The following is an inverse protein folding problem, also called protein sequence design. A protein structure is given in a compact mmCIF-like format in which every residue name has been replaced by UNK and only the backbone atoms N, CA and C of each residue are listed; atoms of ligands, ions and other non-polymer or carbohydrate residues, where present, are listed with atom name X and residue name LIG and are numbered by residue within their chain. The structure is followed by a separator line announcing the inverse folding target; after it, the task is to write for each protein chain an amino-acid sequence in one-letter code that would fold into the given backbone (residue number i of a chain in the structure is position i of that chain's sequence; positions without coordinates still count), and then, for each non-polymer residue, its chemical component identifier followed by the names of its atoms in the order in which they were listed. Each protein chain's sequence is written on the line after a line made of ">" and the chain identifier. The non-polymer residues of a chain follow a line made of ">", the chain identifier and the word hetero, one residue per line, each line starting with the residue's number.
data_IF_467370837037
#
_entry.id   IF_467370837037
#
_cell.length_a   1.000
_cell.length_b   1.000
_cell.length_c   1.000
_cell.angle_alpha   90.00
_cell.angle_beta   90.00
_cell.angle_gamma   90.00
#
_symmetry.space_group_name_H-M   'P 1'
#
loop_
_entity.id
_entity.type
_entity.pdbx_description
1 polymer ?
#
# COMPACT_ATOMS: atom_id res chain seq x y z
N UNK A 1 12.83 11.18 25.44
CA UNK A 1 12.41 10.72 23.91
C UNK A 1 11.91 12.26 22.94
N UNK A 2 12.85 12.19 21.98
CA UNK A 2 13.10 12.95 20.82
C UNK A 2 11.57 13.07 20.27
N UNK A 3 10.82 12.05 20.28
CA UNK A 3 9.52 12.27 19.40
C UNK A 3 8.34 13.26 19.97
N UNK A 4 8.54 13.15 21.68
CA UNK A 4 7.73 13.75 22.77
C UNK A 4 8.45 15.33 22.73
N UNK A 5 9.18 15.46 22.48
CA UNK A 5 9.36 16.98 22.11
C UNK A 5 9.20 17.59 20.94
N UNK A 6 9.30 16.97 20.09
CA UNK A 6 9.11 17.41 18.80
C UNK A 6 7.46 17.10 17.84
N UNK A 7 6.43 17.47 18.62
CA UNK A 7 4.95 17.13 18.53
C UNK A 7 4.89 17.08 16.92
N UNK A 8 5.43 17.61 15.99
CA UNK A 8 5.19 18.00 14.28
C UNK A 8 5.98 17.21 14.06
N UNK A 9 6.88 16.65 14.39
CA UNK A 9 7.92 15.82 13.12
C UNK A 9 7.33 14.75 12.77
N UNK A 10 7.51 14.04 11.39
CA UNK A 10 7.50 13.04 10.81
C UNK A 10 8.39 11.92 11.28
N UNK A 11 7.78 10.64 10.70
CA UNK A 11 8.80 9.96 10.85
C UNK A 11 9.11 9.06 9.23
N UNK A 12 10.76 9.02 9.09
CA UNK A 12 11.07 9.12 7.97
C UNK A 12 12.75 9.10 7.77
N UNK A 13 13.44 8.74 7.14
CA UNK A 13 12.78 7.98 5.97
C UNK A 13 12.33 6.46 6.66
N UNK A 14 11.42 5.93 5.74
CA UNK A 14 11.62 4.54 6.04
C UNK A 14 11.31 3.58 4.88
N UNK A 15 11.11 2.78 4.71
CA UNK A 15 10.73 1.76 3.73
C UNK A 15 11.24 0.40 3.42
N UNK A 16 11.08 0.26 2.02
CA UNK A 16 11.33 -1.03 1.36
C UNK A 16 12.39 -0.76 -0.16
N UNK A 17 13.37 -1.36 -0.22
CA UNK A 17 14.46 -1.20 -1.12
C UNK A 17 15.35 -2.64 -1.38
N UNK A 18 14.35 -3.11 -2.46
CA UNK A 18 15.22 -4.17 -3.29
C UNK A 18 16.62 -4.47 -3.61
N UNK A 19 16.87 -2.84 -3.32
CA UNK A 19 18.39 -2.88 -4.32
C UNK A 19 19.89 -1.92 -3.44
N UNK A 20 18.76 -1.90 -2.26
CA UNK A 20 20.06 -1.66 -0.91
C UNK A 20 21.36 -2.40 -0.73
N UNK A 21 22.39 -1.98 -0.16
CA UNK A 21 23.85 -2.57 0.09
C UNK A 21 23.10 -3.81 1.10
N UNK A 22 22.66 -3.63 2.13
CA UNK A 22 22.28 -4.60 3.09
C UNK A 22 21.54 -5.53 2.71
N UNK A 23 20.58 -5.34 1.56
CA UNK A 23 20.21 -6.98 0.94
C UNK A 23 20.92 -7.66 0.39
N UNK A 24 22.21 -6.96 -0.06
CA UNK A 24 23.31 -8.06 -0.34
C UNK A 24 24.07 -8.63 0.39
N UNK A 25 24.17 -7.74 1.39
CA UNK A 25 25.89 -8.52 2.18
C UNK A 25 25.36 -8.67 3.71
N UNK A 26 23.55 -9.05 3.74
CA UNK A 26 23.35 -9.54 4.99
C UNK A 26 23.79 -11.29 5.40
N UNK A 27 24.13 -11.55 6.55
CA UNK A 27 24.82 -12.81 6.72
C UNK A 27 24.08 -13.86 6.50
N UNK A 28 22.73 -13.58 6.79
CA UNK A 28 21.64 -14.65 6.66
C UNK A 28 20.98 -14.49 4.94
N UNK A 29 21.81 -13.71 3.89
CA UNK A 29 21.49 -14.14 2.90
C UNK A 29 20.21 -13.09 2.48
N UNK A 30 20.05 -12.61 1.03
CA UNK A 30 18.70 -11.81 0.63
C UNK A 30 17.41 -12.00 1.26
N UNK A 31 16.81 -13.43 1.42
CA UNK A 31 16.18 -13.59 1.41
C UNK A 31 15.60 -12.88 3.04
N UNK A 32 16.20 -13.55 3.82
CA UNK A 32 16.48 -13.07 5.89
C UNK A 32 16.30 -11.21 5.65
N UNK A 33 17.09 -11.14 5.13
CA UNK A 33 17.35 -9.63 4.77
C UNK A 33 16.12 -8.64 4.44
N UNK A 34 15.52 -8.63 3.41
CA UNK A 34 14.25 -8.90 2.91
C UNK A 34 13.07 -8.70 3.69
N UNK A 35 12.47 -9.82 4.57
CA UNK A 35 11.93 -10.65 5.26
C UNK A 35 12.24 -9.74 6.53
N UNK A 36 13.06 -9.41 7.15
CA UNK A 36 13.82 -8.55 8.32
C UNK A 36 13.30 -6.86 7.71
N UNK A 37 13.71 -6.79 6.54
CA UNK A 37 13.08 -4.69 6.11
C UNK A 37 11.75 -4.73 6.06
N UNK A 38 11.11 -5.97 5.62
CA UNK A 38 9.54 -6.08 5.99
C UNK A 38 8.77 -5.69 7.33
N UNK A 39 9.48 -6.53 7.96
CA UNK A 39 8.87 -6.43 9.77
C UNK A 39 9.55 -5.02 10.18
N UNK A 40 10.35 -4.43 10.20
CA UNK A 40 10.84 -3.32 10.40
C UNK A 40 10.01 -2.28 10.09
N UNK A 41 9.80 -2.02 8.79
CA UNK A 41 8.89 -0.99 7.75
C UNK A 41 7.38 -1.46 8.67
N UNK A 42 6.58 -2.57 8.76
CA UNK A 42 5.92 -2.82 9.25
C UNK A 42 5.44 -2.10 10.90
N UNK A 43 6.27 -2.24 11.32
CA UNK A 43 6.19 -2.38 12.68
C UNK A 43 6.97 -0.12 13.12
N UNK A 44 7.33 0.24 11.59
CA UNK A 44 8.06 1.57 11.71
C UNK A 44 6.19 2.20 11.58
N UNK A 45 5.66 1.95 10.75
CA UNK A 45 4.64 2.31 10.20
C UNK A 45 3.15 2.10 11.21
N UNK A 46 3.25 1.07 11.97
CA UNK A 46 2.08 0.38 12.99
C UNK A 46 2.84 1.63 14.48
N UNK A 47 4.15 2.03 14.64
CA UNK A 47 4.32 3.52 15.18
C UNK A 47 3.86 4.38 14.74
N UNK A 48 4.11 4.96 13.61
CA UNK A 48 3.75 5.92 13.20
C UNK A 48 2.15 6.28 13.26
N UNK A 49 1.54 5.49 13.17
CA UNK A 49 0.31 5.43 13.28
C UNK A 49 -0.79 5.27 14.58
N UNK A 50 0.67 5.13 15.69
CA UNK A 50 0.05 5.04 16.90
C UNK A 50 0.41 6.41 17.30
N UNK A 51 1.12 6.96 17.05
CA UNK A 51 1.82 8.80 17.62
C UNK A 51 0.90 9.68 16.39
N UNK A 52 0.05 8.94 15.75
CA UNK A 52 -0.71 10.20 14.83
C UNK A 52 0.56 10.50 13.73
N UNK A 53 1.46 10.49 13.76
CA UNK A 53 2.71 11.06 12.49
C UNK A 53 2.95 10.64 10.97
N UNK A 54 2.27 11.86 10.04
CA UNK A 54 2.71 12.04 8.73
C UNK A 54 4.43 10.73 8.57
N UNK A 55 4.00 9.80 7.34
CA UNK A 55 5.10 8.96 7.05
C UNK A 55 6.04 9.36 5.83
N UNK A 56 7.18 9.17 5.85
CA UNK A 56 7.94 9.69 4.43
C UNK A 56 8.46 8.00 4.16
N UNK A 57 7.71 7.70 3.03
CA UNK A 57 8.26 6.27 2.48
C UNK A 57 9.11 5.99 1.58
N UNK A 58 10.34 5.76 1.58
CA UNK A 58 11.10 5.11 0.33
C UNK A 58 10.51 3.69 -0.20
N UNK A 59 10.55 4.01 -1.64
CA UNK A 59 9.77 2.17 -2.02
C UNK A 59 10.84 2.03 -3.67
N UNK A 60 11.71 1.48 -3.61
CA UNK A 60 12.64 1.19 -4.93
C UNK A 60 12.93 -0.32 -5.28
N UNK A 61 11.69 -0.87 -6.07
CA UNK A 61 11.49 -1.97 -6.83
C UNK A 61 10.56 -3.06 -5.99
N UNK A 62 9.95 -2.73 -5.27
CA UNK A 62 9.38 -3.20 -3.85
C UNK A 62 7.72 -2.65 -3.92
N UNK A 63 7.12 -1.71 -4.55
CA UNK A 63 6.01 -1.47 -4.74
C UNK A 63 4.86 -2.55 -4.53
N UNK A 64 4.89 -3.19 -5.32
CA UNK A 64 3.48 -4.97 -5.19
C UNK A 64 3.95 -5.64 -3.68
N UNK A 65 5.20 -5.39 -2.55
CA UNK A 65 5.29 -5.85 -1.28
C UNK A 65 4.79 -4.83 -0.51
N UNK A 66 5.12 -3.48 -0.90
CA UNK A 66 4.57 -2.38 0.16
C UNK A 66 2.68 -1.68 -0.07
N UNK A 67 2.19 -2.64 -1.31
CA UNK A 67 0.77 -3.02 -1.20
C UNK A 67 0.30 -3.99 -0.28
N UNK A 68 0.99 -4.93 -0.49
CA UNK A 68 0.36 -6.19 0.15
C UNK A 68 0.56 -5.91 1.64
N UNK A 69 1.60 -5.40 2.05
CA UNK A 69 2.01 -4.83 3.64
C UNK A 69 0.82 -3.80 4.06
N UNK A 70 0.12 -2.93 3.46
CA UNK A 70 -0.68 -2.08 2.98
C UNK A 70 -1.99 -2.85 3.62
N UNK A 71 -2.02 -4.20 2.80
CA UNK A 71 -3.64 -4.63 2.39
C UNK A 71 -3.76 -5.65 3.89
N UNK A 72 -2.84 -6.44 4.26
CA UNK A 72 -2.28 -7.48 5.56
C UNK A 72 -3.12 -6.21 6.59
N UNK A 73 -2.24 -5.17 7.05
CA UNK A 73 -2.51 -4.02 7.55
C UNK A 73 -4.04 -3.61 8.16
N UNK A 74 -4.80 -3.56 7.15
CA UNK A 74 -5.95 -3.20 6.72
C UNK A 74 -6.62 -4.41 7.40
N UNK A 75 -6.38 -5.70 6.75
CA UNK A 75 -7.64 -6.76 7.23
C UNK A 75 -7.33 -7.35 8.51
N UNK A 76 -5.98 -7.02 9.36
CA UNK A 76 -5.61 -7.39 10.41
C UNK A 76 -6.56 -6.57 11.49
N UNK A 77 -6.75 -5.11 11.13
CA UNK A 77 -7.46 -4.03 11.76
C UNK A 77 -8.97 -3.76 12.09
N UNK A 78 -9.44 -5.41 10.54
CA UNK A 78 -11.07 -5.58 10.75
C UNK A 78 -11.04 -6.73 11.47
N UNK A 79 -10.19 -7.63 11.73
CA UNK A 79 -10.33 -8.93 12.04
C UNK A 79 -10.21 -8.53 13.70
N UNK A 80 -9.08 -7.51 14.29
CA UNK A 80 -9.43 -6.76 15.73
C UNK A 80 -10.80 -6.27 16.05
N UNK A 81 -11.48 -5.23 15.19
CA UNK A 81 -12.48 -4.47 15.19
C UNK A 81 -13.83 -5.70 15.53
N UNK A 82 -13.43 -6.70 14.81
CA UNK A 82 -14.52 -8.24 14.76
C UNK A 82 -14.37 -8.86 16.15
N UNK A 83 -13.08 -9.12 16.67
CA UNK A 83 -12.96 -9.95 17.84
C UNK A 83 -13.39 -8.23 19.06
N UNK A 84 -13.68 -7.29 18.42
CA UNK A 84 -13.91 -6.44 19.67
C UNK A 84 -15.28 -6.19 19.68
N UNK A 85 -16.21 -6.75 18.72
CA UNK A 85 -17.34 -6.68 18.36
C UNK A 85 -17.94 -8.08 19.21
N UNK A 86 -17.42 -8.98 18.79
CA UNK A 86 -18.01 -10.22 20.00
C UNK A 86 -17.67 -10.06 21.01
N UNK A 87 -16.77 -9.40 22.03
CA UNK A 87 -16.39 -9.60 22.85
C UNK A 87 -17.85 -8.94 23.65
N UNK A 88 -17.75 -7.63 23.10
CA UNK A 88 -18.93 -6.66 23.38
C UNK A 88 -20.48 -6.68 23.53
N UNK A 89 -20.90 -8.14 22.72
CA UNK A 89 -22.48 -8.83 22.36
C UNK A 89 -21.76 -9.58 23.41
N UNK A 90 -21.32 -10.83 24.10
CA UNK A 90 -21.10 -11.38 25.49
C UNK A 90 -21.49 -11.18 26.62
N UNK A 91 -20.96 -9.40 26.48
CA UNK A 91 -20.44 -9.26 28.16
C UNK A 91 -21.97 -7.99 28.47
N UNK A 92 -23.17 -8.11 27.34
CA UNK A 92 -24.44 -8.03 28.25
C UNK A 92 -24.95 -6.30 28.49
N UNK A 93 -23.24 -5.41 28.09
CA UNK A 93 -23.58 -3.93 28.02
C UNK A 93 -23.88 -3.27 26.88
N UNK A 94 -25.60 -2.90 27.45
CA UNK A 94 -26.55 -2.55 26.36
C UNK A 94 -26.14 -1.07 26.63
N UNK A 95 -25.88 -0.16 25.75
CA UNK A 95 -24.72 1.50 25.91
C UNK A 95 -24.30 2.08 25.35
N UNK A 96 -23.08 0.88 24.42
CA UNK A 96 -21.79 1.68 23.76
C UNK A 96 -22.11 2.01 22.45
N UNK A 97 -21.25 3.44 22.83
CA UNK A 97 -21.17 3.86 21.49
C UNK A 97 -20.73 3.40 20.48
N UNK A 98 -21.21 3.45 18.92
CA UNK A 98 -20.95 2.36 17.98
C UNK A 98 -19.86 2.80 17.43
N UNK A 99 -18.90 2.06 17.29
CA UNK A 99 -17.64 1.99 16.96
C UNK A 99 -17.64 1.96 15.15
N UNK A 100 -17.50 2.93 14.53
CA UNK A 100 -17.58 3.00 13.19
C UNK A 100 -16.03 2.52 12.34
N UNK A 101 -16.50 1.25 11.54
CA UNK A 101 -15.86 0.44 10.65
C UNK A 101 -14.59 1.33 9.92
N UNK A 102 -15.12 2.39 9.58
CA UNK A 102 -13.71 2.71 8.48
C UNK A 102 -13.03 3.66 9.41
N UNK A 103 -13.37 4.34 10.55
CA UNK A 103 -12.41 5.90 11.64
C UNK A 103 -11.40 4.04 12.22
N UNK A 104 -12.34 2.78 12.56
CA UNK A 104 -11.06 2.17 13.45
C UNK A 104 -10.13 1.55 12.49
N UNK A 105 -10.19 1.10 11.15
CA UNK A 105 -9.46 0.82 10.03
C UNK A 105 -8.64 1.88 9.72
N UNK A 106 -8.57 3.19 9.30
CA UNK A 106 -8.06 3.72 9.01
C UNK A 106 -7.32 4.37 10.44
N UNK A 107 -7.88 3.89 12.08
CA UNK A 107 -6.90 4.35 12.92
C UNK A 107 -5.78 3.83 12.90
N UNK A 108 -5.62 2.58 11.96
CA UNK A 108 -4.27 1.71 12.35
C UNK A 108 -3.30 2.13 11.10
N UNK A 109 -3.72 3.67 10.54
CA UNK A 109 -2.72 3.86 9.68
C UNK A 109 -1.55 4.93 10.16
N UNK A 110 -0.89 5.38 9.72
CA UNK A 110 -0.29 7.08 9.25
C UNK A 110 -1.59 8.12 8.94
N UNK A 111 -1.65 8.73 9.55
CA UNK A 111 -2.56 10.44 8.72
C UNK A 111 -2.14 10.49 7.57
N UNK A 112 -1.26 10.62 7.48
CA UNK A 112 -0.78 10.88 5.39
C UNK A 112 0.57 9.70 5.37
N UNK A 113 1.03 9.07 4.23
CA UNK A 113 1.87 8.30 3.44
C UNK A 113 2.53 9.19 2.73
N UNK A 114 3.16 9.97 2.32
CA UNK A 114 4.33 10.52 1.75
C UNK A 114 5.33 9.85 0.70
N UNK A 115 5.62 9.26 -0.19
CA UNK A 115 6.15 8.56 -1.40
C UNK A 115 7.54 9.16 -1.42
N UNK A 116 8.63 9.30 -0.73
CA UNK A 116 9.74 9.62 -1.58
C UNK A 116 10.28 9.13 -2.63
N UNK A 117 10.18 9.98 -3.78
CA UNK A 117 11.26 9.74 -5.24
C UNK A 117 10.76 8.79 -5.69
N UNK A 118 9.26 8.75 -5.37
CA UNK A 118 8.33 7.80 -6.41
C UNK A 118 9.38 6.97 -7.62
N UNK A 119 9.57 5.65 -7.93
CA UNK A 119 9.66 4.84 -8.79
C UNK A 119 8.69 3.62 -9.48
N UNK A 120 7.11 3.70 -9.19
CA UNK A 120 6.51 3.27 -9.50
C UNK A 120 5.71 3.45 -11.14
N UNK A 121 5.74 1.87 -11.61
CA UNK A 121 4.73 2.25 -12.85
C UNK A 121 3.31 2.85 -12.55
N UNK A 122 2.64 3.59 -13.36
CA UNK A 122 1.26 3.62 -13.33
C UNK A 122 0.44 2.80 -13.36
N UNK A 123 0.17 1.26 -13.40
CA UNK A 123 -0.32 0.40 -12.58
C UNK A 123 -0.12 0.51 -10.67
N UNK A 124 0.83 0.72 -10.12
CA UNK A 124 1.15 1.01 -8.63
C UNK A 124 0.66 1.71 -8.25
N UNK A 125 0.20 2.80 -9.10
CA UNK A 125 -0.49 4.14 -8.66
C UNK A 125 -1.54 3.96 -8.72
N UNK A 126 -2.22 3.76 -9.72
CA UNK A 126 -3.50 2.48 -9.80
C UNK A 126 -4.02 1.83 -8.48
N UNK A 127 -3.24 1.18 -8.14
CA UNK A 127 -3.40 0.40 -7.26
C UNK A 127 -3.04 0.96 -5.64
N UNK A 128 -2.87 1.97 -5.53
CA UNK A 128 -2.61 2.66 -4.26
C UNK A 128 -3.88 3.70 -4.05
N UNK A 129 -4.07 4.11 -5.21
CA UNK A 129 -5.46 4.90 -5.18
C UNK A 129 -6.79 3.68 -5.12
N UNK A 130 -6.47 2.83 -5.54
CA UNK A 130 -7.95 1.96 -5.68
C UNK A 130 -7.73 1.70 -3.77
N UNK A 131 -6.61 1.44 -3.12
CA UNK A 131 -6.66 0.95 -1.77
C UNK A 131 -6.92 2.35 -1.13
N UNK A 132 -6.63 3.12 -1.03
CA UNK A 132 -6.66 4.37 -0.34
C UNK A 132 -8.55 4.64 -0.75
N UNK A 133 -9.09 4.32 -1.65
CA UNK A 133 -10.91 4.42 -1.88
C UNK A 133 -11.35 3.46 -0.89
N UNK A 134 -10.59 2.12 -0.83
CA UNK A 134 -11.15 1.69 0.34
C UNK A 134 -10.63 1.63 1.19
N UNK A 135 -9.92 2.38 1.66
CA UNK A 135 -10.17 2.87 3.17
C UNK A 135 -11.12 3.95 3.83
N UNK A 136 -11.66 4.73 2.73
CA UNK A 136 -12.28 6.15 3.36
C UNK A 136 -13.79 5.60 2.92
N UNK A 137 -13.84 4.95 1.41
CA UNK A 137 -15.00 4.52 0.86
C UNK A 137 -15.44 5.78 0.30
N UNK A 138 -16.02 5.66 -0.54
CA UNK A 138 -16.82 6.81 -1.26
C UNK A 138 -17.85 7.34 -0.42
N UNK A 139 -17.76 8.25 0.27
CA UNK A 139 -19.31 9.14 1.23
C UNK A 139 -20.03 9.85 0.23
N UNK A 140 -20.22 9.09 -0.63
CA UNK A 140 -21.61 9.27 -2.14
C UNK A 140 -22.66 9.44 -0.91
N UNK A 141 -23.24 10.41 -0.72
CA UNK A 141 -24.59 10.41 0.42
C UNK A 141 -25.57 11.14 -0.91
N UNK A 142 -24.95 10.31 -1.84
CA UNK A 142 -26.03 10.57 -2.88
C UNK A 142 -27.09 9.53 -3.32
N UNK A 143 -27.19 8.59 -2.79
CA UNK A 143 -28.18 7.11 -2.59
C UNK A 143 -29.15 7.59 -2.26
N UNK A 144 -29.86 8.63 -1.42
CA UNK A 144 -30.40 8.92 -0.63
C UNK A 144 -31.53 10.23 -1.77
N UNK A 145 -30.65 10.35 -2.78
CA UNK A 145 -31.97 11.06 -4.20
C UNK A 145 -32.68 10.19 -5.18
N UNK A 146 -32.38 8.67 -4.92
CA UNK A 146 -33.23 7.95 -6.17
C UNK A 146 -34.36 7.18 -5.86
N UNK A 147 -35.51 7.31 -4.83
CA UNK A 147 -36.46 7.30 -3.68
C UNK A 147 -37.57 8.04 -4.28
N UNK A 148 -37.77 8.79 -4.88
CA UNK A 148 -38.61 9.88 -5.09
C UNK A 148 -38.99 10.61 -6.39
N UNK A 149 -38.97 9.03 -7.61
CA UNK A 149 -39.54 9.36 -9.40
C UNK A 149 -40.44 7.83 -9.14
N UNK A 150 -41.50 7.61 -8.84
CA UNK A 150 -42.08 6.67 -9.29
C UNK A 150 -43.87 7.57 -9.45
N UNK A 151 -44.00 7.98 -10.33
CA UNK A 151 -45.00 8.59 -10.74
C UNK A 151 -44.88 9.71 -12.05
N UNK A 152 -44.67 9.19 -13.01
CA UNK A 152 -45.38 9.89 -14.06
C UNK A 152 -45.35 9.40 -15.57
N UNK A 153 -46.82 8.98 -15.60
CA UNK A 153 -47.20 8.34 -16.65
C UNK A 153 -46.42 8.79 -17.94
N UNK A 154 -45.99 8.60 -18.91
CA UNK A 154 -46.25 8.77 -20.43
C UNK A 154 -46.58 7.96 -21.34
N UNK A 155 -48.05 8.44 -21.85
CA UNK A 155 -48.69 7.05 -22.49
C UNK A 155 -47.76 7.00 -24.23
N UNK A 156 -47.37 5.47 -24.97
CA UNK A 156 -47.72 5.61 -25.81
C UNK A 156 -48.25 5.59 -27.18
N UNK A 157 -47.96 6.53 -28.00
CA UNK A 157 -47.92 6.47 -29.41
C UNK A 157 -47.34 6.54 -30.43
N UNK A 158 -47.95 5.52 -31.54
CA UNK A 158 -47.28 5.06 -32.58
C UNK A 158 -47.81 5.79 -33.54
N UNK A 159 -46.23 6.47 -34.12
CA UNK A 159 -46.25 6.77 -35.58
C UNK A 159 -45.51 5.93 -36.55
N UNK A 160 -46.25 5.48 -37.43
CA UNK A 160 -45.38 4.81 -38.89
C UNK A 160 -44.91 5.89 -39.90
N UNK A 161 -43.63 5.77 -40.16
CA UNK A 161 -43.47 5.59 -41.52
C UNK A 161 -42.35 5.27 -42.40
N UNK A 162 -41.92 5.16 -43.36
CA UNK A 162 -41.04 4.07 -44.20
C UNK A 162 -40.25 4.52 -45.37
N UNK A 163 -38.60 4.01 -45.88
CA UNK A 163 -38.48 3.87 -47.23
C UNK A 163 -36.94 4.28 -47.47
N UNK A 164 -36.08 3.11 -47.68
CA UNK A 164 -34.72 2.85 -48.32
C UNK A 164 -34.18 4.57 -48.22
N UNK A 165 -32.97 4.11 -48.65
CA UNK A 165 -32.23 3.44 -49.45
C UNK A 165 -30.50 3.51 -49.64
N UNK A 166 -30.23 1.55 -49.52
CA UNK A 166 -28.73 1.71 -50.63
C UNK A 166 -27.25 1.76 -49.84
N UNK A 167 -25.97 2.12 -49.88
CA UNK A 167 -25.38 0.29 -49.86
C UNK A 167 -24.29 0.83 -49.33
N UNK A 168 -23.32 -0.47 -49.40
CA UNK A 168 -22.92 -1.55 -50.15
C UNK A 168 -21.84 -2.64 -49.23
N UNK A 169 -21.80 -3.78 -49.64
CA UNK A 169 -20.37 -4.86 -49.34
C UNK A 169 -19.08 -3.75 -48.96
N UNK A 170 -18.34 -5.10 -48.09
CA UNK A 170 -17.60 -5.81 -48.81
C UNK A 170 -17.32 -7.25 -47.89
N UNK A 171 -16.73 -8.38 -48.27
CA UNK A 171 -16.61 -9.47 -48.06
C UNK A 171 -15.06 -9.68 -47.38
N UNK A 172 -14.66 -10.32 -46.24
CA UNK A 172 -13.62 -11.50 -46.03
C UNK A 172 -13.38 -12.61 -45.66
N UNK A 173 -13.36 -13.67 -45.99
CA UNK A 173 -13.45 -14.71 -45.00
C UNK A 173 -11.88 -15.16 -44.44
N UNK A 174 -11.47 -15.56 -44.02
CA UNK A 174 -10.57 -16.82 -43.48
C UNK A 174 -10.37 -18.18 -42.41
N UNK A 175 -10.14 -19.35 -42.17
CA UNK A 175 -10.42 -19.99 -41.79
C UNK A 175 -8.54 -20.41 -41.58
N UNK A 176 -8.10 -21.17 -40.27
CA UNK A 176 -7.14 -21.87 -40.23
C UNK A 176 -6.79 -22.14 -38.54
N UNK A 177 -7.50 -23.46 -38.35
CA UNK A 177 -6.80 -24.45 -37.84
C UNK A 177 -5.09 -24.95 -37.97
N UNK A 178 -4.75 -25.62 -36.35
CA UNK A 178 -3.93 -26.04 -36.24
C UNK A 178 -3.46 -26.85 -35.03
N UNK A 179 -3.38 -28.35 -34.74
CA UNK A 179 -3.12 -28.75 -33.52
C UNK A 179 -3.04 -28.58 -32.25
N UNK A 180 -3.38 -29.27 -31.59
CA UNK A 180 -3.52 -30.97 -30.75
C UNK A 180 -2.00 -30.94 -30.66
N UNK A 181 -1.82 -30.96 -29.00
CA UNK A 181 -0.71 -31.93 -28.78
C UNK A 181 -0.93 -32.27 -27.55
N UNK A 182 -0.65 -33.59 -27.78
CA UNK A 182 -0.96 -35.02 -27.07
C UNK A 182 0.16 -35.14 -26.09
N UNK A 183 0.21 -34.74 -24.75
CA UNK A 183 0.88 -35.30 -23.59
C UNK A 183 0.91 -36.56 -22.76
N UNK A 184 1.74 -37.32 -23.58
CA UNK A 184 2.19 -38.33 -22.67
C UNK A 184 2.58 -38.56 -21.62
N UNK A 185 2.11 -38.85 -20.25
CA UNK A 185 3.51 -38.90 -18.99
C UNK A 185 4.69 -39.69 -19.20
N UNK A 186 5.73 -39.19 -18.43
CA UNK A 186 6.55 -40.71 -18.78
C UNK A 186 7.43 -40.31 -16.80
N UNK A 187 6.77 -41.26 -16.30
CA UNK A 187 6.82 -41.87 -15.07
C UNK A 187 8.72 -42.33 -14.96
N UNK A 188 9.26 -41.59 -14.27
CA UNK A 188 10.82 -41.69 -13.97
C UNK A 188 11.08 -42.70 -12.70
N UNK A 189 11.24 -43.58 -12.33
CA UNK A 189 11.39 -44.47 -11.70
C UNK A 189 12.41 -43.61 -10.75
N UNK A 190 12.26 -43.87 -9.14
CA UNK A 190 13.40 -43.50 -8.04
C UNK A 190 14.41 -44.59 -7.84
N UNK A 191 15.58 -43.87 -8.50
CA UNK A 191 16.69 -44.44 -8.13
C UNK A 191 17.71 -43.28 -6.64
N UNK A 192 17.63 -44.44 -5.58
CA UNK A 192 17.91 -43.94 -4.39
C UNK A 192 19.50 -43.87 -4.10
N UNK A 193 20.02 -42.72 -4.03
CA UNK A 193 21.56 -42.31 -4.28
C UNK A 193 22.42 -43.34 -3.39
N UNK A 194 23.09 -43.84 -3.49
CA UNK A 194 24.41 -44.55 -2.90
C UNK A 194 24.97 -43.49 -1.77
N UNK A 195 25.19 -43.97 -0.81
CA UNK A 195 26.11 -43.32 0.21
C UNK A 195 27.63 -43.22 0.05
N UNK A 196 28.05 -41.91 -0.43
CA UNK A 196 29.42 -41.54 -0.82
C UNK A 196 30.49 -41.45 0.69
N UNK A 197 31.04 -42.24 0.93
CA UNK A 197 32.48 -41.94 2.06
C UNK A 197 32.88 -40.99 2.13
N UNK A 198 32.69 -39.41 2.60
CA UNK A 198 33.40 -38.54 3.16
C UNK A 198 35.41 -38.88 3.33
N UNK A 199 36.07 -38.41 2.45
CA UNK A 199 37.67 -38.07 2.67
C UNK A 199 37.48 -37.41 4.07
N UNK A 200 38.87 -37.96 4.86
CA UNK A 200 38.69 -36.90 6.33
C UNK A 200 39.69 -35.63 5.69
N UNK A 201 39.22 -34.54 6.50
CA UNK A 201 39.59 -32.95 5.87
C UNK A 201 40.92 -33.51 6.88
N UNK A 202 41.87 -32.38 6.12
CA UNK A 202 43.06 -32.13 6.91
C UNK A 202 43.29 -31.28 7.79
N UNK A 203 43.72 -31.32 9.18
CA UNK A 203 43.86 -30.70 10.25
C UNK A 203 44.34 -29.36 9.81
N UNK A 204 43.63 -28.09 10.07
CA UNK A 204 44.35 -26.48 9.78
C UNK A 204 45.23 -25.90 11.13
N UNK A 205 46.17 -25.34 10.62
CA UNK A 205 46.89 -25.22 11.68
C UNK A 205 46.19 -23.67 12.73
N UNK A 206 46.79 -24.25 14.17
CA UNK A 206 46.44 -22.98 15.27
C UNK A 206 46.77 -21.40 14.43
N UNK A 207 45.53 -20.90 14.58
CA UNK A 207 45.40 -19.46 14.43
C UNK A 207 46.21 -18.38 15.21
N UNK A 208 47.36 -17.52 14.10
CA UNK A 208 48.10 -16.69 15.46
C UNK A 208 47.46 -15.77 16.67
N UNK A 209 48.08 -15.50 17.48
CA UNK A 209 47.33 -14.81 18.64
C UNK A 209 47.34 -12.76 18.17
N UNK A 210 45.84 -12.31 19.04
CA UNK A 210 45.49 -11.04 18.19
C UNK A 210 46.65 -10.25 18.37
N UNK A 211 47.23 -9.10 17.47
CA UNK A 211 48.41 -8.39 17.87
C UNK A 211 47.36 -6.96 18.67
N UNK A 212 48.00 -6.33 19.36
CA UNK A 212 47.50 -5.30 20.52
C UNK A 212 47.25 -3.88 19.62
N UNK A 213 45.58 -3.87 19.93
CA UNK A 213 45.42 -2.44 18.91
C UNK A 213 45.94 -1.60 19.64
N UNK A 214 46.32 -0.62 18.62
CA UNK A 214 46.42 1.20 18.82
C UNK A 214 45.33 1.79 19.08
N UNK A 215 44.68 2.88 19.46
CA UNK A 215 43.89 3.43 19.81
C UNK A 215 43.44 4.66 19.27
N UNK A 216 44.10 5.21 18.01
CA UNK A 216 44.12 6.70 17.79
C UNK A 216 44.04 6.26 15.46
N UNK A 217 43.12 6.91 15.19
CA UNK A 217 42.82 7.61 14.38
C UNK A 217 40.91 7.63 14.04
N UNK A 218 40.36 9.17 14.45
CA UNK A 218 39.10 9.41 14.15
C UNK A 218 38.79 9.47 12.62
N UNK A 219 38.43 8.52 12.37
CA UNK A 219 37.66 8.46 11.00
C UNK A 219 36.51 9.70 10.91
N UNK A 220 36.93 10.82 10.32
CA UNK A 220 35.50 11.83 9.77
C UNK A 220 35.07 11.38 8.30
N UNK A 221 33.87 11.32 8.76
CA UNK A 221 33.17 10.25 7.33
C UNK A 221 32.29 11.77 6.95
N UNK A 222 32.97 12.22 6.28
CA UNK A 222 32.60 13.20 4.90
C UNK A 222 31.23 13.22 4.29
N UNK A 223 30.02 13.23 5.16
CA UNK A 223 28.91 13.60 4.65
C UNK A 223 28.69 14.89 3.47
N UNK A 224 28.89 14.24 2.06
CA UNK A 224 29.25 15.86 1.23
C UNK A 224 27.46 15.78 0.84
N UNK A 225 26.47 16.81 1.85
CA UNK A 225 25.00 17.47 1.42
C UNK A 225 25.13 18.43 0.88
N UNK A 226 25.33 19.12 0.25
CA UNK A 226 25.00 20.39 -0.51
C UNK A 226 23.62 20.78 -0.09
N UNK A 227 22.97 20.67 0.47
CA UNK A 227 21.56 21.30 0.27
C UNK A 227 21.36 23.35 0.42
N UNK A 228 21.19 23.98 -0.45
CA UNK A 228 21.20 24.81 -0.87
C UNK A 228 19.51 25.32 -1.13
N UNK A 229 19.16 26.31 -0.09
CA UNK A 229 17.61 26.44 0.07
C UNK A 229 18.20 27.32 -1.02
N UNK A 230 16.29 28.07 -1.28
CA UNK A 230 16.09 29.38 -0.66
C UNK A 230 14.22 28.57 0.04
N UNK A 231 13.97 29.36 1.26
CA UNK A 231 12.70 29.32 1.23
C UNK A 231 11.94 30.07 0.94
N UNK A 232 10.80 29.57 0.23
CA UNK A 232 9.40 30.68 0.47
C UNK A 232 8.07 29.97 -0.36
N UNK A 233 7.16 30.92 0.39
CA UNK A 233 5.75 30.53 -0.19
C UNK A 233 5.42 29.71 0.15
N UNK A 234 4.37 29.29 1.36
CA UNK A 234 2.74 29.29 1.95
C UNK A 234 2.03 29.43 2.69
N UNK A 235 2.07 30.77 2.99
CA UNK A 235 1.17 31.17 4.20
C UNK A 235 -0.38 31.63 3.14
N UNK A 236 -1.32 31.38 4.16
CA UNK A 236 -2.66 31.61 3.68
C UNK A 236 -3.67 30.10 3.14
N UNK A 237 -3.69 29.59 4.08
CA UNK A 237 -4.99 28.69 4.46
C UNK A 237 -5.64 28.85 5.79
N UNK A 238 -6.20 29.77 6.34
CA UNK A 238 -7.20 29.69 7.47
C UNK A 238 -8.67 30.20 7.20
N UNK A 239 -9.39 30.11 7.53
CA UNK A 239 -10.83 30.34 8.01
C UNK A 239 -11.82 30.70 6.53
N UNK A 240 -12.75 29.50 6.39
CA UNK A 240 -14.04 29.79 5.93
C UNK A 240 -14.70 29.31 7.30
N UNK A 241 -15.36 29.64 8.08
CA UNK A 241 -16.35 29.10 9.31
C UNK A 241 -17.25 30.96 8.93
N UNK A 242 -17.95 30.97 8.50
CA UNK A 242 -19.02 31.69 8.37
C UNK A 242 -20.69 31.60 8.01
N UNK A 243 -21.80 32.16 8.79
CA UNK A 243 -22.95 31.73 9.05
C UNK A 243 -23.81 32.29 7.88
N UNK A 244 -24.89 31.71 7.51
CA UNK A 244 -25.68 31.69 7.43
C UNK A 244 -26.56 33.40 7.63
N UNK A 245 -26.91 34.55 6.68
CA UNK A 245 -28.24 34.74 7.24
C UNK A 245 -29.17 35.25 6.22
N UNK A 246 -30.24 35.05 6.03
CA UNK A 246 -31.35 35.58 5.07
C UNK A 246 -31.59 37.12 4.69
N UNK A 247 -32.27 37.56 3.52
CA UNK A 247 -33.21 38.62 3.47
C UNK A 247 -32.94 39.22 2.09
N UNK A 248 -33.64 39.61 0.81
CA UNK A 248 -35.16 40.03 0.70
C UNK A 248 -35.38 40.90 0.21
N UNK A 249 -35.34 41.63 -1.01
CA UNK A 249 -35.85 42.74 -1.80
C UNK A 249 -35.45 42.32 -3.18
N UNK A 250 -36.30 42.50 -4.42
CA UNK A 250 -37.46 43.37 -5.06
C UNK A 250 -37.16 44.61 -5.29
N UNK A 251 -37.08 44.75 -6.55
CA UNK A 251 -37.30 45.85 -7.89
C UNK A 251 -36.21 46.39 -8.11
N UNK A 252 -35.99 46.90 -9.01
CA UNK A 252 -36.66 47.35 -10.14
C UNK A 252 -36.45 46.38 -11.44
#
# INVERSE_FOLDING_TARGET
>A
MLLKQHPNAIVGEIGLCKVAKFIRTYPDGKTAALTLQQKVFQEQLQLAAKLKRPTSVHCVKSHGVLLSILKEMKEKAKLELKEIRKKKKNGGGGGGNEINESDFVRSAFPPAIGMHSFTGTAHHVKELLAFEESLYGHDTNESSKKKKKKHLHYTTTHTHDSINTHDTNTTATAATTTKIFEQQPRDKELLLPTQKTLPSQPRLPPSPPPSPTNPSNSIQCSYNQQYTHPLQSLRNFKRSQGRNTRNYTKEL
#
